data_IF_777779188229
#
_entry.id   IF_777779188229
#
_cell.length_a   1.000
_cell.length_b   1.000
_cell.length_c   1.000
_cell.angle_alpha   90.00
_cell.angle_beta   90.00
_cell.angle_gamma   90.00
#
_symmetry.space_group_name_H-M   'P 1'
#
loop_
_entity.id
_entity.type
_entity.pdbx_description
1 polymer ?
#
# COMPACT_ATOMS: atom_id res chain seq x y z
N UNK A 1 8.99 15.28 -31.09
CA UNK A 1 7.39 14.40 -32.74
C UNK A 1 6.27 14.52 -31.79
N UNK A 2 5.44 14.86 -32.48
CA UNK A 2 3.94 15.20 -32.37
C UNK A 2 3.56 13.88 -31.60
N UNK A 3 2.85 13.88 -30.41
CA UNK A 3 2.02 12.96 -29.73
C UNK A 3 1.30 11.59 -30.54
N UNK A 4 0.77 12.37 -31.52
CA UNK A 4 -0.07 10.74 -31.90
C UNK A 4 1.12 10.03 -33.49
N UNK A 5 2.45 11.16 -34.29
CA UNK A 5 3.08 10.43 -35.10
C UNK A 5 3.40 9.68 -34.03
N UNK A 6 4.03 9.64 -32.87
CA UNK A 6 4.79 8.76 -32.07
C UNK A 6 4.19 7.45 -31.51
N UNK A 7 2.57 7.49 -30.98
CA UNK A 7 2.01 6.69 -30.55
C UNK A 7 1.76 5.78 -32.13
N UNK A 8 1.89 6.65 -33.28
CA UNK A 8 1.68 5.84 -34.75
C UNK A 8 2.92 4.78 -34.48
N UNK A 9 4.53 5.10 -34.47
CA UNK A 9 5.73 4.77 -34.84
C UNK A 9 5.70 3.67 -33.90
N UNK A 10 4.85 3.79 -32.29
CA UNK A 10 4.78 2.55 -31.77
C UNK A 10 4.31 0.99 -31.73
N UNK A 11 3.17 1.53 -32.47
CA UNK A 11 1.99 0.38 -33.16
C UNK A 11 2.69 -0.10 -34.48
N UNK A 12 3.10 0.42 -34.87
CA UNK A 12 3.97 0.33 -36.10
C UNK A 12 5.15 -1.01 -35.99
N UNK A 13 6.14 -0.29 -34.83
CA UNK A 13 6.72 -0.99 -34.19
C UNK A 13 6.23 -2.49 -33.76
N UNK A 14 5.59 -2.70 -32.73
CA UNK A 14 4.94 -3.79 -32.00
C UNK A 14 4.32 -4.55 -33.56
N UNK A 15 3.52 -4.22 -34.33
CA UNK A 15 3.28 -4.83 -35.40
C UNK A 15 4.57 -5.38 -35.81
N UNK A 16 5.38 -5.03 -36.32
CA UNK A 16 6.61 -5.32 -37.01
C UNK A 16 7.17 -7.01 -36.12
N UNK A 17 7.44 -6.37 -35.06
CA UNK A 17 8.07 -7.48 -33.85
C UNK A 17 6.65 -8.61 -33.83
N UNK A 18 5.49 -8.53 -33.64
CA UNK A 18 4.71 -9.54 -34.01
C UNK A 18 4.78 -10.60 -35.12
N UNK A 19 4.95 -9.50 -36.34
CA UNK A 19 5.10 -9.98 -37.57
C UNK A 19 6.39 -11.00 -37.50
N UNK A 20 7.47 -10.46 -36.83
CA UNK A 20 8.42 -11.43 -37.13
C UNK A 20 9.00 -12.74 -36.00
N UNK A 21 8.14 -12.68 -35.18
CA UNK A 21 7.97 -13.63 -34.44
C UNK A 21 7.15 -14.99 -34.77
N UNK A 22 6.13 -14.12 -35.41
CA UNK A 22 4.97 -15.12 -35.85
C UNK A 22 5.31 -15.92 -37.28
N UNK A 23 6.50 -15.44 -37.92
CA UNK A 23 7.25 -16.46 -39.15
C UNK A 23 8.70 -16.54 -38.63
N UNK A 24 8.98 -16.62 -37.16
CA UNK A 24 10.18 -17.12 -36.65
C UNK A 24 10.21 -18.63 -36.99
N UNK A 25 11.36 -19.58 -37.05
CA UNK A 25 11.07 -20.53 -37.25
C UNK A 25 12.23 -21.03 -36.26
N UNK A 26 13.52 -20.40 -35.47
CA UNK A 26 14.41 -20.19 -34.51
C UNK A 26 13.55 -19.45 -32.96
N UNK A 27 14.29 -19.90 -32.13
CA UNK A 27 14.04 -19.19 -30.69
C UNK A 27 14.90 -18.40 -30.77
N UNK A 28 16.28 -17.96 -31.19
CA UNK A 28 17.14 -16.80 -31.42
C UNK A 28 16.48 -15.45 -31.94
N UNK A 29 15.70 -15.98 -33.12
CA UNK A 29 14.97 -15.26 -34.11
C UNK A 29 13.79 -14.29 -33.47
N UNK A 30 13.09 -15.16 -32.51
CA UNK A 30 11.97 -14.27 -31.45
C UNK A 30 12.94 -13.42 -30.28
N UNK A 31 14.28 -13.80 -29.79
CA UNK A 31 14.28 -13.09 -28.90
C UNK A 31 15.35 -12.04 -29.42
N UNK A 32 15.81 -11.60 -30.80
CA UNK A 32 16.04 -10.61 -31.53
C UNK A 32 14.86 -9.90 -31.86
N UNK A 33 13.82 -10.56 -32.03
CA UNK A 33 12.66 -9.47 -32.94
C UNK A 33 11.99 -8.83 -31.19
N UNK A 34 12.06 -9.30 -30.14
CA UNK A 34 11.89 -8.71 -28.82
C UNK A 34 12.95 -8.19 -28.71
N UNK A 35 14.14 -8.37 -28.47
CA UNK A 35 15.32 -7.12 -28.17
C UNK A 35 14.77 -5.43 -28.86
N UNK A 36 14.81 -6.05 -30.50
CA UNK A 36 15.37 -4.70 -31.25
C UNK A 36 13.70 -3.83 -30.49
N UNK A 37 12.72 -3.91 -29.79
CA UNK A 37 11.72 -3.33 -29.43
C UNK A 37 12.17 -2.72 -27.89
N UNK A 38 12.56 -3.63 -27.16
CA UNK A 38 13.41 -3.45 -26.19
C UNK A 38 14.43 -2.63 -25.56
N UNK A 39 15.12 -2.39 -26.64
CA UNK A 39 16.46 -1.85 -27.02
C UNK A 39 15.82 -0.31 -26.94
N UNK A 40 14.54 0.29 -27.73
CA UNK A 40 14.48 1.15 -27.69
C UNK A 40 13.12 1.43 -26.18
N UNK A 41 12.98 0.97 -25.75
CA UNK A 41 12.05 1.41 -24.38
C UNK A 41 13.35 1.59 -22.64
N UNK A 42 13.93 0.68 -23.13
CA UNK A 42 14.82 0.46 -22.03
C UNK A 42 16.66 0.73 -22.45
N UNK A 43 17.37 0.90 -20.99
CA UNK A 43 18.57 1.05 -21.04
C UNK A 43 19.19 -0.21 -21.02
N UNK A 44 19.17 -1.37 -22.39
CA UNK A 44 19.68 -2.81 -22.05
C UNK A 44 20.84 -2.61 -23.21
N UNK A 45 22.15 -3.40 -22.09
CA UNK A 45 23.16 -3.85 -22.51
C UNK A 45 22.93 -5.18 -23.17
N UNK A 46 22.96 -5.08 -24.63
CA UNK A 46 22.85 -5.46 -25.75
C UNK A 46 23.86 -7.41 -25.43
N UNK A 47 25.19 -6.92 -24.60
CA UNK A 47 26.21 -7.77 -24.13
C UNK A 47 25.55 -9.50 -23.51
N UNK A 48 24.60 -8.68 -22.49
CA UNK A 48 24.20 -9.86 -21.81
C UNK A 48 22.81 -10.43 -22.56
N UNK A 49 22.67 -10.14 -23.35
CA UNK A 49 21.63 -11.04 -24.41
C UNK A 49 22.57 -11.73 -25.71
N UNK A 50 23.52 -11.29 -25.90
CA UNK A 50 24.69 -12.04 -27.50
C UNK A 50 25.40 -12.80 -27.03
N UNK A 51 25.53 -13.46 -25.83
CA UNK A 51 26.29 -14.57 -24.98
C UNK A 51 25.05 -15.77 -25.39
N UNK A 52 24.02 -15.19 -25.10
CA UNK A 52 23.30 -16.09 -24.86
C UNK A 52 22.43 -16.98 -26.61
N UNK A 53 22.67 -16.15 -27.26
CA UNK A 53 22.24 -16.77 -28.96
C UNK A 53 23.56 -17.15 -29.87
N UNK A 54 22.81 -17.66 -30.50
CA UNK A 54 23.77 -18.56 -31.91
C UNK A 54 24.80 -17.09 -32.82
N UNK A 55 26.05 -17.33 -33.15
CA UNK A 55 26.81 -16.47 -33.33
C UNK A 55 26.05 -15.55 -34.42
N UNK A 56 25.21 -16.11 -35.82
CA UNK A 56 25.19 -15.57 -36.60
C UNK A 56 23.78 -14.76 -35.95
N UNK A 57 23.20 -14.29 -35.41
CA UNK A 57 22.03 -13.28 -34.96
C UNK A 57 23.20 -12.70 -34.24
N UNK A 58 24.03 -12.30 -33.23
CA UNK A 58 24.88 -11.46 -32.38
C UNK A 58 24.77 -9.99 -33.51
N UNK A 59 25.14 -10.07 -34.36
CA UNK A 59 25.25 -9.04 -35.22
C UNK A 59 23.51 -8.24 -35.61
N UNK A 60 22.59 -8.82 -35.36
CA UNK A 60 21.50 -7.92 -35.24
C UNK A 60 20.88 -7.60 -34.19
N UNK A 61 21.90 -7.78 -33.22
CA UNK A 61 21.26 -8.19 -31.36
C UNK A 61 22.03 -6.79 -31.14
N UNK A 62 23.92 -6.59 -31.41
CA UNK A 62 24.75 -5.36 -31.26
C UNK A 62 24.10 -4.21 -32.40
N UNK A 63 23.78 -4.41 -33.59
CA UNK A 63 23.17 -3.35 -34.55
C UNK A 63 22.23 -2.83 -34.07
N UNK A 64 21.26 -2.71 -33.09
CA UNK A 64 20.02 -2.14 -32.76
C UNK A 64 20.61 -0.85 -32.40
N UNK A 65 20.22 0.09 -33.56
CA UNK A 65 20.22 1.52 -32.77
C UNK A 65 19.79 1.91 -31.68
N UNK A 66 20.40 2.22 -30.71
CA UNK A 66 19.77 2.77 -29.29
C UNK A 66 19.36 3.96 -29.13
N UNK A 67 18.64 4.89 -29.05
CA UNK A 67 18.33 5.95 -29.12
C UNK A 67 18.41 6.76 -27.54
N UNK A 68 18.51 8.00 -28.15
CA UNK A 68 18.90 9.01 -26.71
C UNK A 68 17.83 8.53 -25.42
N UNK A 69 18.21 9.33 -24.23
CA UNK A 69 17.81 9.35 -23.51
C UNK A 69 16.22 10.00 -23.21
N UNK A 70 16.00 10.88 -24.07
CA UNK A 70 15.09 11.53 -23.97
C UNK A 70 14.01 11.09 -25.19
N UNK A 71 14.72 10.63 -26.12
CA UNK A 71 13.59 10.22 -27.31
C UNK A 71 13.40 8.28 -26.51
N UNK A 72 14.03 7.64 -25.90
CA UNK A 72 13.80 6.28 -25.02
C UNK A 72 12.25 7.00 -23.91
N UNK A 73 12.51 7.64 -23.38
CA UNK A 73 11.53 8.52 -22.51
C UNK A 73 10.62 8.59 -22.89
N UNK A 74 9.99 9.38 -24.36
CA UNK A 74 9.33 9.34 -25.03
C UNK A 74 8.45 8.21 -25.69
N UNK A 75 9.31 7.00 -25.96
CA UNK A 75 8.74 5.93 -26.60
C UNK A 75 8.57 5.04 -25.67
N UNK A 76 9.08 4.93 -24.23
CA UNK A 76 8.63 4.35 -23.28
C UNK A 76 7.39 5.00 -22.88
N UNK A 77 6.93 6.07 -22.42
CA UNK A 77 5.81 6.65 -22.57
C UNK A 77 4.71 6.17 -23.21
N UNK A 78 4.74 6.35 -24.92
CA UNK A 78 3.75 6.18 -25.47
C UNK A 78 3.50 5.02 -25.76
N UNK A 79 4.28 3.86 -25.31
CA UNK A 79 4.49 2.66 -25.35
C UNK A 79 3.08 2.18 -24.32
N UNK A 80 3.21 2.21 -22.62
CA UNK A 80 2.88 2.03 -22.01
C UNK A 80 1.60 2.62 -21.58
N UNK A 81 1.30 3.85 -22.16
CA UNK A 81 -0.11 4.61 -21.79
C UNK A 81 -0.92 4.58 -23.08
N UNK A 82 -0.23 4.49 -24.23
CA UNK A 82 -0.97 3.68 -25.70
C UNK A 82 -1.55 2.38 -25.56
N UNK A 83 -1.97 1.97 -26.69
CA UNK A 83 -2.20 0.04 -27.21
C UNK A 83 -1.06 -0.26 -26.96
N UNK A 84 0.27 0.23 -27.33
CA UNK A 84 1.09 -0.50 -27.86
C UNK A 84 1.81 -1.76 -26.70
N UNK A 85 1.84 -0.95 -25.15
CA UNK A 85 1.97 -2.35 -24.36
C UNK A 85 0.86 -3.22 -24.51
N UNK A 86 -0.23 -2.99 -23.79
CA UNK A 86 -1.27 -3.82 -23.54
C UNK A 86 -1.26 -4.91 -25.23
N UNK A 87 -1.36 -4.34 -26.34
CA UNK A 87 -1.45 -5.25 -27.29
C UNK A 87 0.25 -6.61 -27.63
N UNK A 88 0.99 -6.00 -27.33
CA UNK A 88 2.60 -6.66 -26.66
C UNK A 88 2.28 -7.51 -25.91
N UNK A 89 2.10 -7.54 -24.79
CA UNK A 89 1.67 -8.22 -23.91
C UNK A 89 0.84 -8.93 -23.51
N UNK A 90 -0.65 -9.00 -24.13
CA UNK A 90 -1.44 -9.81 -24.81
C UNK A 90 -0.78 -10.78 -25.89
N UNK A 91 -0.35 -10.53 -26.95
CA UNK A 91 0.57 -11.58 -27.72
C UNK A 91 1.91 -12.24 -27.00
N UNK A 92 2.38 -12.15 -25.77
CA UNK A 92 3.43 -12.38 -25.48
C UNK A 92 3.18 -13.34 -24.09
N UNK A 93 1.64 -13.17 -24.01
CA UNK A 93 1.41 -14.30 -22.59
C UNK A 93 0.66 -15.39 -23.43
N UNK A 94 -0.40 -15.18 -24.54
CA UNK A 94 -1.20 -15.71 -25.36
C UNK A 94 -0.56 -17.15 -26.39
N UNK A 95 1.15 -16.38 -27.30
CA UNK A 95 1.64 -16.84 -27.95
C UNK A 95 2.60 -17.11 -27.64
N UNK A 96 3.39 -15.75 -27.20
CA UNK A 96 4.97 -16.57 -26.77
C UNK A 96 5.19 -17.09 -25.30
N UNK A 97 4.46 -17.19 -24.65
CA UNK A 97 5.00 -17.89 -23.62
C UNK A 97 4.67 -19.53 -23.59
N UNK A 98 3.27 -19.99 -23.98
CA UNK A 98 3.69 -21.49 -24.41
C UNK A 98 3.97 -22.08 -25.70
N UNK A 99 4.45 -21.13 -26.57
CA UNK A 99 5.24 -21.42 -27.95
C UNK A 99 6.56 -22.07 -27.98
N UNK A 100 7.45 -20.50 -26.92
CA UNK A 100 8.63 -20.16 -27.06
C UNK A 100 9.27 -19.95 -25.83
N UNK A 101 8.54 -19.52 -24.83
CA UNK A 101 9.27 -18.92 -23.48
C UNK A 101 9.87 -20.31 -22.95
N UNK A 102 9.70 -21.59 -23.12
CA UNK A 102 9.79 -22.95 -22.73
C UNK A 102 11.62 -23.53 -23.08
N UNK A 103 11.91 -22.36 -24.60
CA UNK A 103 13.48 -22.49 -25.21
C UNK A 103 13.77 -21.46 -25.17
N UNK A 104 13.75 -20.51 -24.16
CA UNK A 104 14.77 -19.17 -23.96
C UNK A 104 15.79 -19.69 -22.95
N UNK A 105 17.18 -19.32 -23.01
CA UNK A 105 17.98 -19.01 -21.99
C UNK A 105 17.62 -18.06 -21.02
N UNK A 106 17.77 -18.41 -20.10
CA UNK A 106 17.70 -17.48 -18.87
C UNK A 106 18.12 -15.72 -18.99
N UNK A 107 18.88 -15.60 -19.39
CA UNK A 107 19.72 -14.38 -19.86
C UNK A 107 18.25 -13.67 -20.07
N UNK A 108 18.07 -14.60 -22.26
CA UNK A 108 17.55 -13.98 -23.13
C UNK A 108 15.59 -13.91 -22.03
N UNK A 109 15.25 -14.86 -21.62
CA UNK A 109 14.16 -13.96 -20.92
C UNK A 109 14.50 -13.06 -19.94
N UNK A 110 15.23 -12.95 -19.28
CA UNK A 110 15.17 -11.75 -18.28
C UNK A 110 15.42 -10.57 -19.08
N UNK A 111 15.65 -10.40 -20.03
CA UNK A 111 16.42 -9.24 -20.57
C UNK A 111 15.48 -8.84 -22.31
N UNK A 112 14.79 -10.15 -22.56
CA UNK A 112 14.03 -9.52 -23.85
C UNK A 112 12.29 -9.71 -23.67
N UNK A 113 12.28 -10.70 -22.55
CA UNK A 113 11.25 -10.72 -22.12
C UNK A 113 10.53 -10.15 -21.05
N UNK A 114 10.85 -10.75 -20.06
CA UNK A 114 10.54 -10.28 -18.51
C UNK A 114 10.69 -8.82 -18.19
N UNK A 115 11.48 -7.99 -19.30
CA UNK A 115 12.11 -6.47 -19.08
C UNK A 115 10.53 -5.69 -19.10
N UNK A 116 9.61 -6.11 -20.36
CA UNK A 116 8.69 -5.37 -20.20
C UNK A 116 7.70 -5.06 -19.24
N UNK A 117 7.59 -6.59 -18.41
CA UNK A 117 6.79 -6.37 -17.07
C UNK A 117 7.15 -5.71 -15.93
N UNK A 118 9.06 -5.85 -15.86
CA UNK A 118 9.54 -5.85 -14.26
C UNK A 118 10.28 -4.04 -14.58
N UNK A 119 10.48 -3.69 -15.82
CA UNK A 119 10.58 -2.25 -16.04
C UNK A 119 9.47 -1.26 -16.59
N UNK A 120 8.28 -1.80 -16.32
CA UNK A 120 7.13 -1.10 -16.59
C UNK A 120 6.25 -0.60 -16.32
N UNK A 121 5.13 -0.01 -16.56
CA UNK A 121 4.29 0.99 -15.75
C UNK A 121 3.43 -0.34 -14.87
N UNK A 122 3.85 0.21 -13.65
CA UNK A 122 3.32 -1.70 -12.91
C UNK A 122 1.60 -1.43 -12.88
N UNK A 123 0.78 -0.57 -13.08
CA UNK A 123 -0.66 -0.15 -12.98
C UNK A 123 -1.09 -0.54 -14.19
N UNK A 124 -0.54 -0.66 -15.12
CA UNK A 124 -1.20 -1.46 -16.34
C UNK A 124 -0.24 -2.90 -16.72
N UNK A 125 0.80 -3.22 -16.22
CA UNK A 125 1.16 -4.69 -15.88
C UNK A 125 0.28 -5.24 -14.89
N UNK A 126 -0.21 -4.84 -14.09
CA UNK A 126 -0.84 -5.93 -12.79
C UNK A 126 -2.60 -5.82 -13.95
N UNK A 127 -3.00 -4.87 -14.32
CA UNK A 127 -4.32 -5.21 -15.57
C UNK A 127 -4.32 -5.80 -16.50
N UNK A 128 -3.04 -5.76 -16.79
CA UNK A 128 -2.92 -6.88 -17.82
C UNK A 128 -2.66 -8.28 -17.69
N UNK A 129 -1.97 -9.26 -15.97
CA UNK A 129 -1.58 -10.11 -15.79
C UNK A 129 -2.55 -10.15 -14.99
N UNK A 130 -3.23 -9.65 -14.64
CA UNK A 130 -4.26 -10.49 -13.44
C UNK A 130 -5.50 -11.02 -13.62
N UNK A 131 -6.25 -10.58 -14.82
CA UNK A 131 -7.43 -11.13 -15.73
C UNK A 131 -6.93 -12.84 -16.22
N UNK A 132 -5.06 -12.96 -16.43
CA UNK A 132 -4.86 -14.43 -17.15
C UNK A 132 -5.39 -15.45 -16.24
N UNK A 133 -4.64 -14.88 -14.47
CA UNK A 133 -5.33 -16.01 -13.70
C UNK A 133 -6.28 -17.31 -13.51
N UNK A 134 -7.50 -16.34 -14.38
CA UNK A 134 -8.53 -16.97 -13.78
C UNK A 134 -9.11 -17.49 -15.54
N UNK A 135 -8.74 -17.51 -16.64
CA UNK A 135 -8.29 -17.96 -17.71
C UNK A 135 -8.85 -19.59 -17.64
N UNK A 136 -10.66 -19.38 -17.69
CA UNK A 136 -11.48 -20.47 -17.75
C UNK A 136 -10.97 -21.55 -19.53
N UNK A 137 -10.55 -22.67 -19.33
CA UNK A 137 -9.73 -22.89 -20.65
C UNK A 137 -11.37 -23.80 -21.75
N UNK A 138 -11.00 -22.61 -22.37
CA UNK A 138 -12.22 -23.01 -24.11
C UNK A 138 -11.42 -23.20 -25.11
N UNK A 139 -10.41 -22.72 -25.43
CA UNK A 139 -9.67 -22.81 -26.44
C UNK A 139 -8.73 -23.76 -25.99
N UNK A 140 -7.41 -24.87 -27.30
CA UNK A 140 -6.65 -25.93 -27.38
C UNK A 140 -5.36 -25.01 -26.89
N UNK A 141 -5.19 -23.38 -26.33
CA UNK A 141 -3.49 -23.03 -25.94
C UNK A 141 -3.22 -23.86 -24.66
N UNK A 142 -2.19 -23.64 -24.43
CA UNK A 142 -1.76 -24.18 -23.02
C UNK A 142 -2.00 -22.86 -22.18
N UNK A 143 -2.87 -23.08 -21.50
CA UNK A 143 -3.90 -22.61 -20.57
C UNK A 143 -2.85 -22.41 -19.28
N UNK A 144 -1.81 -23.56 -19.37
CA UNK A 144 -1.51 -23.84 -17.96
C UNK A 144 -0.30 -22.63 -18.30
N UNK A 145 0.30 -22.90 -19.28
CA UNK A 145 1.88 -21.85 -19.49
C UNK A 145 1.10 -20.61 -19.41
N UNK A 146 0.01 -19.99 -19.54
CA UNK A 146 -0.23 -19.14 -19.75
C UNK A 146 -0.57 -18.25 -18.00
N UNK A 147 -0.87 -19.28 -17.39
CA UNK A 147 -1.73 -18.85 -15.56
C UNK A 147 -0.12 -18.89 -15.09
N UNK A 148 0.74 -20.06 -15.43
CA UNK A 148 2.04 -20.23 -14.68
C UNK A 148 2.81 -19.18 -15.11
N UNK A 149 3.44 -18.32 -16.25
CA UNK A 149 4.33 -17.54 -17.04
C UNK A 149 3.41 -16.14 -16.15
N UNK A 150 2.13 -15.86 -16.03
CA UNK A 150 1.07 -14.72 -15.38
C UNK A 150 1.75 -14.39 -13.89
N UNK A 151 1.89 -15.72 -13.31
CA UNK A 151 2.21 -15.69 -11.85
C UNK A 151 3.40 -15.43 -11.47
N UNK A 152 4.46 -16.20 -12.29
CA UNK A 152 5.90 -15.58 -12.47
C UNK A 152 5.96 -14.48 -12.67
N UNK A 153 5.24 -13.36 -13.74
CA UNK A 153 5.11 -12.65 -14.07
C UNK A 153 5.17 -11.57 -12.95
N UNK A 154 3.73 -11.47 -12.42
CA UNK A 154 3.37 -11.18 -11.22
C UNK A 154 4.82 -11.30 -9.41
N UNK A 155 4.79 -12.33 -9.09
CA UNK A 155 6.33 -12.37 -7.92
C UNK A 155 7.19 -11.41 -8.49
N UNK A 156 7.20 -11.66 -10.30
CA UNK A 156 8.97 -10.83 -10.31
C UNK A 156 8.48 -9.19 -10.42
N UNK A 157 7.37 -9.19 -10.87
CA UNK A 157 6.78 -7.53 -10.87
C UNK A 157 6.43 -6.92 -9.58
N UNK A 158 5.73 -7.20 -8.42
CA UNK A 158 5.22 -6.90 -7.41
C UNK A 158 5.93 -7.24 -6.10
N UNK A 159 6.80 -8.46 -6.07
CA UNK A 159 7.35 -8.91 -4.73
C UNK A 159 9.15 -8.74 -4.92
N UNK A 160 9.33 -9.42 -6.08
CA UNK A 160 10.96 -9.16 -6.46
C UNK A 160 11.59 -7.74 -6.49
N UNK A 161 10.96 -6.99 -7.52
CA UNK A 161 11.14 -5.83 -8.37
C UNK A 161 10.34 -4.42 -7.21
N UNK A 162 10.28 -4.13 -6.46
CA UNK A 162 9.36 -3.80 -5.04
C UNK A 162 7.83 -2.85 -6.12
N UNK A 163 7.23 -3.75 -6.87
CA UNK A 163 6.27 -3.67 -7.75
C UNK A 163 5.33 -2.22 -7.21
N UNK A 164 4.73 -3.00 -5.27
CA UNK A 164 3.87 -1.89 -4.75
C UNK A 164 4.56 -0.69 -4.17
N UNK A 165 5.53 -0.28 -4.34
CA UNK A 165 6.28 0.68 -3.63
C UNK A 165 6.48 1.78 -4.90
N UNK A 166 6.90 1.09 -6.19
CA UNK A 166 6.51 1.31 -7.62
C UNK A 166 5.33 2.09 -8.02
N UNK A 167 4.09 1.32 -8.16
CA UNK A 167 3.09 1.44 -8.26
C UNK A 167 2.31 2.64 -7.35
N UNK A 168 2.81 2.47 -5.88
CA UNK A 168 2.15 3.96 -5.17
C UNK A 168 3.07 5.37 -5.82
N UNK A 169 4.54 5.72 -5.96
CA UNK A 169 4.95 6.52 -6.63
C UNK A 169 4.29 6.62 -8.51
N UNK A 170 3.88 6.12 -8.72
CA UNK A 170 3.29 6.17 -9.96
C UNK A 170 1.64 7.09 -9.85
N UNK A 171 1.63 6.90 -8.79
CA UNK A 171 0.50 7.53 -8.67
C UNK A 171 0.66 8.66 -7.82
N UNK A 172 1.75 9.25 -7.32
CA UNK A 172 2.37 10.21 -6.77
C UNK A 172 3.21 11.15 -7.34
N UNK A 173 3.27 10.96 -8.75
CA UNK A 173 3.88 11.92 -9.82
C UNK A 173 3.15 12.81 -10.04
N UNK A 174 3.59 14.43 -9.84
CA UNK A 174 2.92 15.35 -10.20
C UNK A 174 3.23 15.97 -11.77
N UNK A 175 3.99 14.95 -12.47
CA UNK A 175 3.79 14.94 -13.86
C UNK A 175 2.37 14.67 -14.80
N UNK A 176 1.86 13.17 -13.69
CA UNK A 176 0.40 13.26 -14.03
C UNK A 176 -0.55 14.27 -13.25
N UNK A 177 -0.31 14.83 -12.48
CA UNK A 177 -1.68 15.74 -11.82
C UNK A 177 -1.86 17.24 -12.30
N UNK A 178 -0.83 17.70 -13.53
CA UNK A 178 -1.39 18.45 -14.50
C UNK A 178 -2.62 18.34 -14.85
N UNK A 179 -3.39 17.62 -15.12
CA UNK A 179 -4.51 17.35 -15.98
C UNK A 179 -5.90 16.53 -15.16
N UNK A 180 -5.42 15.88 -13.70
CA UNK A 180 -6.24 15.01 -13.12
C UNK A 180 -6.41 15.81 -11.63
N UNK A 181 -7.98 15.87 -11.87
CA UNK A 181 -8.23 16.35 -10.50
C UNK A 181 -8.12 15.31 -9.40
N UNK A 182 -8.61 15.86 -8.03
CA UNK A 182 -8.56 14.44 -6.97
C UNK A 182 -9.87 13.26 -7.32
N UNK A 183 -10.62 13.62 -8.31
CA UNK A 183 -11.78 12.67 -8.81
C UNK A 183 -11.59 11.53 -9.39
N UNK A 184 -10.40 12.67 -10.64
CA UNK A 184 -10.33 11.15 -11.32
C UNK A 184 -9.35 9.95 -10.95
N UNK A 185 -7.96 10.69 -9.88
CA UNK A 185 -7.11 9.81 -9.58
C UNK A 185 -7.66 8.49 -8.19
N UNK A 186 -9.10 9.14 -7.80
CA UNK A 186 -9.54 7.86 -6.85
C UNK A 186 -9.73 6.67 -7.65
N UNK A 187 -11.00 6.91 -8.80
CA UNK A 187 -11.62 5.81 -9.42
C UNK A 187 -10.14 4.71 -9.73
N UNK A 188 -9.06 5.31 -10.28
CA UNK A 188 -8.13 4.42 -10.87
C UNK A 188 -7.06 3.66 -9.55
N UNK A 189 -6.80 4.53 -8.43
CA UNK A 189 -6.53 4.27 -7.28
C UNK A 189 -7.05 2.90 -7.07
N UNK A 190 -8.57 3.07 -7.02
CA UNK A 190 -9.54 2.00 -6.35
C UNK A 190 -9.66 0.65 -7.08
N UNK A 191 -9.36 0.90 -8.12
CA UNK A 191 -9.72 -0.02 -9.69
C UNK A 191 -7.91 -0.94 -9.55
N UNK A 192 -7.14 -0.40 -9.03
CA UNK A 192 -5.45 -0.85 -9.22
C UNK A 192 -5.51 -1.49 -7.87
N UNK A 193 -5.89 -1.40 -6.58
CA UNK A 193 -5.85 -1.42 -5.35
C UNK A 193 -6.89 -3.04 -5.19
N UNK A 194 -8.04 -2.40 -5.55
CA UNK A 194 -8.82 -4.23 -5.74
C UNK A 194 -8.35 -5.19 -6.82
N UNK A 195 -7.37 -4.63 -7.49
CA UNK A 195 -7.28 -5.74 -9.12
C UNK A 195 -5.89 -6.79 -8.01
N UNK A 196 -4.96 -5.46 -7.54
CA UNK A 196 -3.87 -6.36 -6.46
C UNK A 196 -4.46 -6.64 -5.60
N UNK A 197 -5.16 -6.81 -4.62
CA UNK A 197 -5.94 -7.29 -3.70
C UNK A 197 -6.19 -8.65 -3.93
N UNK A 198 -7.12 -8.26 -5.16
CA UNK A 198 -7.67 -9.58 -6.00
C UNK A 198 -6.76 -10.90 -6.12
N UNK A 199 -5.43 -10.40 -6.52
CA UNK A 199 -4.43 -11.68 -7.12
C UNK A 199 -4.18 -13.20 -5.99
N UNK A 200 -4.56 -13.10 -4.64
CA UNK A 200 -4.70 -14.19 -4.08
C UNK A 200 -5.55 -14.98 -4.37
N UNK A 201 -7.10 -14.84 -4.51
CA UNK A 201 -8.23 -15.75 -5.31
C UNK A 201 -7.93 -16.27 -6.35
N UNK A 202 -7.21 -15.66 -7.00
CA UNK A 202 -7.19 -16.08 -8.40
C UNK A 202 -6.14 -16.67 -8.89
N UNK A 203 -5.06 -16.84 -8.30
CA UNK A 203 -3.63 -17.53 -8.40
C UNK A 203 -4.02 -19.07 -8.02
N UNK A 204 -3.09 -19.57 -8.45
CA UNK A 204 -3.58 -21.30 -8.45
C UNK A 204 -2.39 -21.55 -6.25
N UNK A 205 -2.86 -22.34 -5.90
CA UNK A 205 -2.13 -22.56 -4.52
C UNK A 205 -1.08 -22.81 -4.89
N UNK A 206 -0.50 -23.70 -5.69
CA UNK A 206 0.84 -24.62 -6.14
C UNK A 206 2.14 -23.51 -6.57
N UNK A 207 1.49 -21.99 -7.04
CA UNK A 207 2.71 -21.06 -7.57
C UNK A 207 3.16 -20.46 -6.21
N UNK A 208 2.10 -20.10 -5.41
CA UNK A 208 2.55 -19.63 -4.55
C UNK A 208 3.42 -20.47 -3.32
N UNK A 209 4.05 -21.75 -3.68
CA UNK A 209 5.07 -22.33 -2.87
C UNK A 209 6.36 -21.77 -3.51
N UNK A 210 6.38 -21.56 -4.86
CA UNK A 210 7.54 -20.61 -4.88
C UNK A 210 7.92 -19.15 -4.04
N UNK A 211 6.61 -18.65 -3.73
CA UNK A 211 7.17 -17.24 -2.67
C UNK A 211 7.37 -17.53 -1.63
N UNK A 212 7.43 -18.96 -0.77
CA UNK A 212 7.89 -19.24 0.38
C UNK A 212 9.17 -20.03 0.41
N UNK A 213 9.99 -20.40 -0.64
CA UNK A 213 10.90 -20.47 -1.19
C UNK A 213 12.32 -19.86 -0.38
N UNK A 214 12.37 -18.68 0.03
CA UNK A 214 13.46 -18.45 1.16
C UNK A 214 12.62 -18.83 2.27
N UNK A 215 12.28 -19.64 2.96
CA UNK A 215 11.75 -20.02 4.14
C UNK A 215 11.63 -21.16 4.71
N UNK A 216 12.25 -22.39 5.14
CA UNK A 216 11.73 -23.68 5.38
C UNK A 216 11.38 -23.46 7.07
N UNK A 217 10.48 -24.36 6.84
CA UNK A 217 9.27 -25.59 6.59
C UNK A 217 8.21 -25.10 7.36
N UNK A 218 6.89 -24.50 6.68
CA UNK A 218 6.23 -24.46 7.23
C UNK A 218 4.35 -24.50 6.30
N UNK A 219 4.81 -24.96 5.45
CA UNK A 219 4.18 -24.91 3.86
C UNK A 219 3.25 -26.37 4.43
N UNK A 220 2.05 -26.88 4.85
CA UNK A 220 1.52 -27.67 5.51
C UNK A 220 -0.51 -27.15 5.44
N UNK A 221 -0.71 -26.27 5.23
CA UNK A 221 -2.27 -25.23 5.58
C UNK A 221 -2.33 -23.95 4.37
N UNK A 222 -2.58 -23.99 3.16
CA UNK A 222 -2.66 -23.24 2.21
C UNK A 222 -3.10 -21.75 2.60
N UNK A 223 -3.79 -21.29 4.12
CA UNK A 223 -3.58 -20.15 4.57
C UNK A 223 -2.02 -19.40 4.72
N UNK A 224 -0.79 -20.13 4.88
CA UNK A 224 0.48 -19.34 4.63
C UNK A 224 1.07 -18.74 3.59
N UNK A 225 0.11 -18.62 2.54
CA UNK A 225 0.75 -18.50 1.44
C UNK A 225 0.54 -16.52 0.73
N UNK A 226 -0.96 -17.13 1.32
CA UNK A 226 -1.65 -15.69 1.38
C UNK A 226 -1.51 -14.57 2.37
N UNK A 227 -0.62 -15.09 3.80
CA UNK A 227 -0.11 -14.29 4.29
C UNK A 227 1.09 -13.82 4.15
N UNK A 228 1.83 -14.59 3.62
CA UNK A 228 3.19 -14.20 2.96
C UNK A 228 2.82 -12.93 2.21
N UNK A 229 2.38 -12.97 0.91
CA UNK A 229 1.77 -11.95 -0.29
C UNK A 229 1.23 -10.79 0.59
N UNK A 230 0.19 -11.12 1.38
CA UNK A 230 0.00 -9.80 2.08
C UNK A 230 0.75 -8.94 2.89
N UNK A 231 2.00 -9.77 3.76
CA UNK A 231 3.00 -9.57 4.24
C UNK A 231 4.00 -8.79 3.62
N UNK A 232 4.94 -9.09 2.66
CA UNK A 232 5.10 -8.42 2.05
C UNK A 232 4.83 -7.14 1.15
N UNK A 233 3.51 -7.22 0.58
CA UNK A 233 3.06 -5.67 0.13
C UNK A 233 3.30 -5.07 1.03
N UNK A 234 2.25 -5.20 2.42
CA UNK A 234 2.18 -4.68 3.62
C UNK A 234 3.76 -3.61 3.91
N UNK A 235 5.03 -4.78 4.02
CA UNK A 235 6.46 -4.28 4.18
C UNK A 235 6.36 -3.14 2.94
N UNK A 236 6.73 -3.93 1.35
CA UNK A 236 6.63 -2.28 0.93
C UNK A 236 6.07 -1.37 1.08
N UNK A 237 4.73 -0.94 1.24
CA UNK A 237 3.69 -0.04 1.35
C UNK A 237 4.51 0.82 2.63
N UNK A 238 4.59 0.19 3.63
CA UNK A 238 5.18 0.78 5.03
C UNK A 238 6.38 1.38 4.93
N UNK A 239 7.20 0.91 3.56
CA UNK A 239 8.56 1.03 3.49
C UNK A 239 8.76 2.81 2.59
N UNK A 240 7.32 3.13 2.02
CA UNK A 240 7.59 3.96 1.22
C UNK A 240 6.88 5.24 2.55
N UNK A 241 6.54 5.19 3.34
CA UNK A 241 6.56 5.68 4.85
C UNK A 241 7.50 6.24 5.28
N UNK A 242 8.43 5.40 5.31
CA UNK A 242 9.55 5.44 6.00
C UNK A 242 10.44 5.76 5.02
N UNK A 243 10.52 5.70 3.73
CA UNK A 243 11.71 6.74 3.10
C UNK A 243 11.05 7.98 3.01
N UNK A 244 10.22 8.64 3.21
CA UNK A 244 9.30 9.45 3.12
C UNK A 244 9.73 10.68 4.43
N UNK A 245 10.20 9.73 5.57
CA UNK A 245 10.38 9.95 6.88
C UNK A 245 11.83 10.66 6.64
N UNK A 246 12.67 10.23 5.37
CA UNK A 246 14.67 10.73 5.58
C UNK A 246 14.97 11.71 4.33
N UNK A 247 13.53 11.78 3.62
CA UNK A 247 13.53 12.33 2.50
C UNK A 247 13.64 14.09 2.98
N UNK A 248 12.32 14.53 3.84
CA UNK A 248 11.88 15.51 3.91
C UNK A 248 13.04 16.32 4.71
N UNK A 249 13.62 15.62 5.41
CA UNK A 249 14.73 16.15 6.39
C UNK A 249 15.84 17.85 5.41
N UNK A 250 15.78 17.56 3.85
CA UNK A 250 16.22 18.13 3.07
C UNK A 250 15.88 19.06 2.59
N UNK A 251 14.46 19.46 2.13
CA UNK A 251 13.76 19.91 1.45
C UNK A 251 12.46 20.25 1.98
N UNK A 252 12.44 22.01 2.55
CA UNK A 252 11.53 22.31 3.11
C UNK A 252 10.20 22.99 2.70
N UNK A 253 10.10 23.22 1.31
CA UNK A 253 9.46 23.97 -0.13
C UNK A 253 8.29 23.02 -0.23
N UNK A 254 8.00 21.74 0.33
CA UNK A 254 6.98 20.77 -0.32
C UNK A 254 5.59 20.75 0.47
N UNK A 255 5.48 21.22 1.97
CA UNK A 255 4.32 21.25 2.41
C UNK A 255 3.16 21.54 1.73
N UNK A 256 3.10 22.58 0.90
CA UNK A 256 1.69 22.80 -0.02
C UNK A 256 1.69 22.03 -1.33
N UNK A 257 2.21 20.73 -1.05
CA UNK A 257 1.77 19.70 -1.99
C UNK A 257 1.66 18.48 -1.71
N UNK A 258 1.42 18.60 -0.52
CA UNK A 258 1.48 17.35 0.00
C UNK A 258 -0.35 16.87 0.25
N UNK A 259 -1.07 17.52 0.00
CA UNK A 259 -2.78 17.56 0.56
C UNK A 259 -3.12 16.35 -1.04
N UNK A 260 -1.94 16.88 -2.36
CA UNK A 260 -2.61 15.81 -3.54
C UNK A 260 -1.47 14.38 -3.57
N UNK A 261 -1.28 13.82 -2.36
CA UNK A 261 -0.25 12.74 -3.17
C UNK A 261 -0.78 11.50 -3.15
N UNK A 262 -1.08 11.43 -4.64
CA UNK A 262 -2.09 9.85 -5.08
C UNK A 262 -1.24 8.65 -4.40
N UNK A 263 0.12 8.44 -4.04
CA UNK A 263 0.39 7.77 -3.47
C UNK A 263 0.19 7.26 -1.96
N UNK A 264 0.10 8.12 -0.88
CA UNK A 264 -0.62 8.16 0.19
C UNK A 264 -1.93 7.54 0.19
N UNK A 265 -2.66 7.99 -1.15
CA UNK A 265 -4.78 7.92 -1.46
C UNK A 265 -4.15 6.12 -1.60
N UNK A 266 -3.16 6.05 -2.18
CA UNK A 266 -2.87 4.32 -2.93
C UNK A 266 -2.81 3.05 -1.90
N UNK A 267 -2.03 3.84 -0.76
CA UNK A 267 -1.54 2.72 0.13
C UNK A 267 -2.57 2.65 1.39
N UNK A 268 -3.64 3.38 1.59
CA UNK A 268 -4.84 3.81 2.34
C UNK A 268 -5.65 2.55 1.90
N UNK A 269 -5.92 3.17 0.39
CA UNK A 269 -6.55 2.00 -0.11
C UNK A 269 -5.93 0.71 -0.64
N UNK A 270 -4.74 0.75 -0.68
CA UNK A 270 -4.64 -1.37 -0.07
C UNK A 270 -4.72 -1.31 1.26
N UNK A 271 -4.62 -0.36 2.72
CA UNK A 271 -4.83 -0.54 4.01
C UNK A 271 -6.10 -1.23 3.77
N UNK A 272 -7.47 -0.61 3.44
CA UNK A 272 -8.62 -0.85 3.32
C UNK A 272 -9.12 -2.26 2.37
N UNK A 273 -8.38 -2.72 1.65
CA UNK A 273 -9.03 -3.94 0.59
C UNK A 273 -8.25 -5.14 1.66
N UNK A 274 -6.88 -4.65 2.44
CA UNK A 274 -6.36 -5.76 2.55
C UNK A 274 -7.12 -6.42 3.92
N UNK A 275 -7.68 -5.03 4.87
CA UNK A 275 -8.44 -5.75 6.15
C UNK A 275 -9.84 -6.05 5.68
N UNK A 276 -10.39 -5.41 4.59
CA UNK A 276 -11.72 -6.03 4.12
C UNK A 276 -11.40 -7.95 3.87
N UNK A 277 -10.21 -7.68 3.49
CA UNK A 277 -10.12 -9.48 3.57
C UNK A 277 -9.66 -10.48 4.58
N UNK A 278 -9.69 -9.74 5.82
CA UNK A 278 -9.37 -10.84 7.10
C UNK A 278 -8.03 -10.30 7.65
N UNK A 279 -7.15 -9.53 7.22
CA UNK A 279 -5.54 -9.29 7.16
C UNK A 279 -5.31 -7.99 8.32
N UNK A 280 -6.28 -7.64 8.81
CA UNK A 280 -6.14 -5.97 9.55
C UNK A 280 -5.29 -6.41 11.07
N UNK A 281 -4.91 -7.68 11.42
CA UNK A 281 -4.18 -8.21 12.16
C UNK A 281 -2.86 -8.08 11.48
N UNK A 282 -2.90 -8.62 10.42
CA UNK A 282 -1.26 -8.81 9.61
C UNK A 282 -0.89 -7.15 9.37
N UNK A 283 -1.88 -6.31 9.24
CA UNK A 283 -1.43 -5.03 8.39
C UNK A 283 -0.95 -4.44 10.22
N UNK A 284 -1.70 -4.55 11.30
CA UNK A 284 -1.26 -3.85 12.47
C UNK A 284 -0.31 -4.36 12.85
N UNK A 285 0.24 -5.72 12.89
CA UNK A 285 1.43 -6.04 13.47
C UNK A 285 2.66 -5.64 12.47
N UNK A 286 2.79 -5.00 11.59
CA UNK A 286 3.47 -4.26 10.73
C UNK A 286 3.63 -3.24 10.82
N UNK A 287 2.40 -2.00 11.05
CA UNK A 287 2.49 -0.69 11.11
C UNK A 287 2.94 -0.31 12.61
N UNK A 288 2.18 -1.06 13.49
CA UNK A 288 2.87 -0.67 15.06
C UNK A 288 3.86 -0.70 15.64
N UNK A 289 4.93 -1.74 14.95
CA UNK A 289 6.38 -1.81 15.28
C UNK A 289 6.91 -0.42 14.54
N UNK A 290 6.88 0.11 13.66
CA UNK A 290 7.28 1.20 12.94
C UNK A 290 7.11 2.27 13.34
N UNK A 291 5.79 2.89 13.59
CA UNK A 291 5.21 4.05 14.08
C UNK A 291 5.82 3.85 15.85
N UNK A 292 5.37 2.77 16.40
CA UNK A 292 6.36 3.00 17.99
C UNK A 292 7.46 3.25 17.98
N UNK A 293 8.26 2.77 17.05
CA UNK A 293 9.39 3.18 17.00
C UNK A 293 9.69 4.42 16.68
N UNK A 294 8.51 5.12 15.74
CA UNK A 294 9.20 6.68 15.18
C UNK A 294 8.85 7.51 16.81
N UNK A 295 7.92 7.47 17.34
CA UNK A 295 7.39 7.70 18.61
C UNK A 295 8.57 7.64 19.46
N UNK A 296 8.66 6.51 19.73
CA UNK A 296 10.32 6.51 20.96
C UNK A 296 11.27 7.44 20.47
N UNK A 297 11.57 7.10 19.00
CA UNK A 297 12.80 8.34 18.42
C UNK A 297 12.42 9.91 18.80
N UNK A 298 11.25 10.18 18.50
CA UNK A 298 10.91 11.35 19.27
C UNK A 298 10.85 11.99 20.58
N UNK A 299 10.24 11.17 21.33
CA UNK A 299 10.17 10.95 23.00
C UNK A 299 12.06 11.24 23.80
N UNK A 300 12.80 9.96 23.00
CA UNK A 300 13.98 10.32 23.49
C UNK A 300 14.35 11.89 22.95
N UNK A 301 14.56 12.28 21.82
CA UNK A 301 14.94 13.61 21.33
C UNK A 301 14.15 14.81 22.01
N UNK A 302 13.37 15.44 22.56
CA UNK A 302 12.80 16.37 23.08
C UNK A 302 13.15 16.51 24.45
N UNK A 303 13.04 17.34 24.82
CA UNK A 303 13.80 17.72 26.17
C UNK A 303 12.32 18.57 26.61
N UNK A 304 11.30 17.53 26.76
CA UNK A 304 10.10 17.46 28.24
C UNK A 304 9.11 18.49 27.54
N UNK A 305 9.01 19.63 26.74
CA UNK A 305 8.58 20.33 27.13
C UNK A 305 7.80 21.03 25.93
N UNK A 306 8.12 20.64 24.76
CA UNK A 306 7.27 20.77 23.49
C UNK A 306 7.18 19.66 21.95
N UNK A 307 6.64 18.55 23.03
CA UNK A 307 6.78 17.44 22.00
C UNK A 307 5.70 17.07 20.92
N UNK A 308 4.49 18.64 21.62
CA UNK A 308 3.32 18.27 20.62
C UNK A 308 3.86 19.16 19.25
N UNK A 309 4.18 19.96 19.62
CA UNK A 309 4.75 21.03 18.48
C UNK A 309 6.05 20.35 17.58
N UNK A 310 6.68 19.66 17.98
CA UNK A 310 7.88 18.86 17.20
C UNK A 310 6.84 17.77 16.19
N UNK A 311 5.84 16.93 17.18
CA UNK A 311 5.35 16.45 16.26
C UNK A 311 4.18 16.99 15.19
N UNK A 312 3.51 18.07 15.46
CA UNK A 312 2.78 18.71 14.58
C UNK A 312 3.57 19.74 13.41
N UNK A 313 4.76 19.67 13.69
CA UNK A 313 5.33 20.50 12.48
C UNK A 313 6.66 19.65 11.91
N UNK A 314 6.61 18.63 12.07
CA UNK A 314 7.33 17.36 11.02
C UNK A 314 6.05 16.93 10.30
N UNK A 315 6.76 16.69 8.75
CA UNK A 315 6.02 16.32 7.58
C UNK A 315 5.75 14.45 7.89
N UNK A 316 6.90 14.00 8.43
CA UNK A 316 6.98 12.79 8.49
C UNK A 316 5.96 11.83 9.48
N UNK A 317 5.75 12.64 10.18
CA UNK A 317 4.00 11.93 11.32
C UNK A 317 2.98 12.63 10.62
N UNK A 318 2.60 13.75 9.55
CA UNK A 318 1.87 13.77 8.94
C UNK A 318 1.30 12.62 7.58
N UNK A 319 2.36 12.02 7.12
CA UNK A 319 1.83 10.81 6.64
C UNK A 319 1.35 9.76 6.70
N UNK A 320 1.21 9.53 8.14
CA UNK A 320 0.56 8.47 8.83
C UNK A 320 -0.47 8.88 8.70
N UNK A 321 -1.46 9.85 9.06
CA UNK A 321 -2.60 10.11 9.26
C UNK A 321 -3.17 10.57 8.01
N UNK A 322 -2.67 11.04 6.82
CA UNK A 322 -3.08 11.17 5.80
C UNK A 322 -3.53 9.47 4.87
N UNK A 323 -2.26 8.33 5.68
CA UNK A 323 -2.69 7.27 4.61
C UNK A 323 -4.24 6.55 5.80
N UNK A 324 -3.86 6.78 7.26
CA UNK A 324 -5.15 6.70 7.73
C UNK A 324 -6.93 7.39 7.47
N UNK A 325 -6.42 8.70 6.81
CA UNK A 325 -7.48 9.60 6.72
C UNK A 325 -7.99 9.04 5.04
N UNK A 326 -7.71 8.50 4.49
CA UNK A 326 -7.11 7.55 3.08
C UNK A 326 -8.53 6.78 3.28
N UNK A 327 -8.37 6.04 3.88
CA UNK A 327 -9.58 4.74 4.46
C UNK A 327 -10.95 5.33 4.74
N UNK A 328 -11.85 5.27 4.10
CA UNK A 328 -13.38 5.55 3.86
C UNK A 328 -13.94 4.63 4.41
N UNK A 329 -13.90 3.30 4.13
CA UNK A 329 -14.55 2.90 5.20
C UNK A 329 -14.64 2.38 6.39
N UNK A 330 -15.83 2.62 7.07
CA UNK A 330 -15.89 2.62 8.64
C UNK A 330 -15.67 1.31 8.76
N UNK A 331 -16.38 0.53 8.45
CA UNK A 331 -15.99 -1.30 8.83
C UNK A 331 -14.60 -1.51 9.13
N UNK A 332 -13.70 -1.15 7.92
CA UNK A 332 -12.19 -1.32 8.11
C UNK A 332 -11.82 -0.17 9.23
N UNK A 333 -11.99 0.55 8.96
CA UNK A 333 -11.39 2.11 9.91
C UNK A 333 -11.20 1.10 11.76
N UNK A 334 -11.93 0.64 11.79
CA UNK A 334 -12.51 -0.26 13.03
C UNK A 334 -11.94 -1.19 13.42
N UNK A 335 -12.12 -1.80 12.24
CA UNK A 335 -11.32 -3.34 12.08
C UNK A 335 -9.58 -2.69 12.51
N UNK A 336 -9.20 -2.05 11.94
CA UNK A 336 -7.76 -1.61 11.91
C UNK A 336 -7.66 -1.02 13.19
N UNK A 337 -8.58 0.30 13.85
CA UNK A 337 -8.66 0.59 15.00
C UNK A 337 -8.74 -0.04 16.33
N UNK A 338 -9.33 -1.27 16.16
CA UNK A 338 -8.93 -2.26 16.90
C UNK A 338 -7.98 -3.24 17.15
N UNK A 339 -7.42 -3.76 15.86
CA UNK A 339 -6.10 -4.56 16.11
C UNK A 339 -4.38 -3.71 16.72
N UNK A 340 -4.69 -2.28 16.19
CA UNK A 340 -3.97 -1.18 16.70
C UNK A 340 -3.72 -1.73 17.86
N UNK A 341 -4.86 -1.58 18.69
CA UNK A 341 -4.72 -0.94 20.46
C UNK A 341 -4.44 -2.51 20.60
N UNK A 342 -4.99 -3.52 20.40
CA UNK A 342 -4.54 -4.77 20.80
C UNK A 342 -2.75 -5.08 20.11
N UNK A 343 -2.39 -4.97 19.23
CA UNK A 343 -1.00 -4.69 19.07
C UNK A 343 -0.41 -3.72 19.90
N UNK A 344 -0.16 -2.81 20.24
CA UNK A 344 -0.13 -1.87 21.34
C UNK A 344 -0.09 -2.10 22.60
N UNK A 345 -1.43 -3.14 23.15
CA UNK A 345 -1.15 -3.91 24.35
C UNK A 345 0.27 -5.19 24.59
N UNK A 346 0.30 -5.65 23.14
CA UNK A 346 0.92 -7.10 23.12
C UNK A 346 2.42 -6.41 22.99
N UNK A 347 2.49 -5.18 23.01
CA UNK A 347 3.88 -4.36 22.56
C UNK A 347 4.32 -3.91 23.70
N UNK A 348 3.47 -3.80 24.83
CA UNK A 348 3.85 -2.92 26.63
C UNK A 348 4.15 -2.02 26.09
N UNK A 349 3.18 -1.47 25.37
CA UNK A 349 3.27 0.27 25.38
C UNK A 349 3.35 1.38 26.42
N UNK A 350 3.88 2.23 26.53
CA UNK A 350 3.75 3.28 27.62
C UNK A 350 2.07 4.51 27.17
N UNK A 351 1.04 4.78 28.42
CA UNK A 351 0.33 5.69 28.18
C UNK A 351 1.00 6.88 27.27
N UNK A 352 2.20 7.12 27.22
CA UNK A 352 2.68 8.43 26.91
C UNK A 352 2.70 7.84 25.07
N UNK A 353 3.20 6.72 25.06
CA UNK A 353 3.85 5.79 23.35
C UNK A 353 2.51 5.95 23.10
N UNK A 354 1.57 5.16 24.23
CA UNK A 354 0.13 4.77 23.22
C UNK A 354 -0.89 5.90 22.74
N UNK A 355 -0.90 7.45 23.63
CA UNK A 355 -1.64 8.60 23.20
C UNK A 355 -0.99 8.94 21.69
N UNK A 356 0.51 8.76 21.55
CA UNK A 356 1.41 9.46 20.75
C UNK A 356 0.96 8.56 19.32
N UNK A 357 0.95 7.61 19.85
CA UNK A 357 0.76 6.58 18.30
C UNK A 357 -0.87 6.63 18.11
N UNK A 358 -2.00 6.66 18.79
CA UNK A 358 -2.99 6.76 18.60
C UNK A 358 -3.21 8.09 17.70
N UNK A 359 -2.61 9.61 18.30
CA UNK A 359 -2.66 10.78 18.06
C UNK A 359 -2.57 10.92 16.41
N UNK A 360 -1.09 10.35 16.18
CA UNK A 360 -0.44 10.15 14.70
C UNK A 360 -1.14 9.53 13.92
N UNK A 361 -1.78 8.37 14.40
CA UNK A 361 -2.84 7.96 13.35
C UNK A 361 -4.49 8.44 12.92
N UNK A 362 -4.90 8.66 14.21
CA UNK A 362 -6.37 9.09 13.84
C UNK A 362 -6.79 10.37 14.28
N UNK A 363 -5.69 11.27 14.84
CA UNK A 363 -5.98 12.61 15.21
C UNK A 363 -6.72 13.58 14.06
N UNK A 364 -6.21 13.71 12.56
CA UNK A 364 -7.12 14.12 11.64
C UNK A 364 -8.37 13.50 11.90
N UNK A 365 -8.83 12.48 11.48
CA UNK A 365 -9.98 11.77 11.06
C UNK A 365 -10.93 12.19 12.27
N UNK A 366 -10.68 11.80 13.84
CA UNK A 366 -11.05 12.24 15.01
C UNK A 366 -11.94 13.54 14.99
N UNK A 367 -10.81 14.60 14.37
CA UNK A 367 -11.51 16.14 14.35
C UNK A 367 -12.50 16.06 13.30
N UNK A 368 -12.18 15.80 12.02
CA UNK A 368 -12.94 15.86 10.74
C UNK A 368 -14.50 14.62 10.72
N UNK A 369 -14.43 13.52 11.17
CA UNK A 369 -15.09 12.66 10.66
C UNK A 369 -16.07 12.16 12.66
N UNK A 370 -17.57 12.71 12.20
CA UNK A 370 -18.24 12.18 13.99
C UNK A 370 -18.22 10.76 13.78
N UNK A 371 -18.00 9.84 12.56
CA UNK A 371 -18.24 8.16 12.61
C UNK A 371 -17.04 7.93 13.55
N UNK A 372 -15.67 8.36 13.13
CA UNK A 372 -14.56 8.33 13.63
C UNK A 372 -15.12 8.55 15.51
N UNK A 373 -15.26 9.60 15.85
CA UNK A 373 -15.61 9.43 17.18
C UNK A 373 -16.29 9.13 17.76
N UNK A 374 -17.37 8.65 17.41
CA UNK A 374 -18.70 7.46 17.93
C UNK A 374 -17.95 6.01 18.20
N UNK A 375 -17.06 5.81 16.55
CA UNK A 375 -16.41 4.36 17.27
C UNK A 375 -15.99 4.31 18.29
N UNK A 376 -14.78 5.50 18.80
CA UNK A 376 -13.82 5.63 19.90
C UNK A 376 -14.73 5.67 20.86
N UNK A 377 -15.65 6.11 21.23
CA UNK A 377 -16.05 6.61 22.40
C UNK A 377 -17.49 5.59 22.55
N UNK A 378 -18.44 5.69 21.54
CA UNK A 378 -19.42 4.82 21.83
C UNK A 378 -19.13 3.19 21.59
N UNK A 379 -18.75 2.77 20.65
CA UNK A 379 -18.48 1.62 20.76
C UNK A 379 -16.73 1.04 21.06
N UNK A 380 -16.10 1.50 21.11
CA UNK A 380 -15.02 0.96 21.97
C UNK A 380 -15.10 1.24 23.16
N UNK A 381 -15.33 1.89 23.75
CA UNK A 381 -15.25 2.24 25.31
C UNK A 381 -16.38 1.52 25.87
N UNK A 382 -17.74 1.10 25.30
CA UNK A 382 -19.41 0.91 25.77
C UNK A 382 -19.19 -0.42 25.03
N UNK A 383 -19.20 -1.16 24.16
CA UNK A 383 -19.67 -2.13 23.34
C UNK A 383 -18.78 -3.11 23.51
N UNK A 384 -17.44 -2.98 23.19
CA UNK A 384 -16.87 -3.78 23.23
C UNK A 384 -15.58 -4.52 24.10
N UNK A 385 -15.31 -5.40 23.92
CA UNK A 385 -14.24 -5.93 25.78
C UNK A 385 -12.98 -5.79 25.16
N UNK A 386 -12.25 -4.86 26.23
CA UNK A 386 -10.78 -4.43 25.54
C UNK A 386 -9.78 -4.92 27.14
N UNK A 387 -8.62 -5.03 26.74
CA UNK A 387 -7.81 -5.11 28.08
C UNK A 387 -7.82 -3.32 28.82
N UNK A 388 -7.58 -3.18 30.00
CA UNK A 388 -7.94 -2.27 31.16
C UNK A 388 -7.12 -1.13 30.22
N UNK A 389 -5.23 -1.35 29.93
CA UNK A 389 -4.94 -0.39 29.20
C UNK A 389 -5.22 0.33 27.87
N UNK A 390 -5.53 -0.66 27.24
CA UNK A 390 -6.89 0.01 25.72
C UNK A 390 -7.84 1.09 26.41
N UNK A 391 -8.57 0.92 27.12
CA UNK A 391 -9.60 1.22 27.57
C UNK A 391 -9.32 2.46 28.15
N UNK A 392 -8.15 2.85 29.08
CA UNK A 392 -7.04 3.57 29.40
C UNK A 392 -6.84 4.65 28.38
N UNK A 393 -5.66 4.23 27.27
CA UNK A 393 -5.50 4.54 26.23
C UNK A 393 -6.98 5.51 25.61
N UNK A 394 -8.12 4.94 25.33
CA UNK A 394 -8.85 5.63 24.36
C UNK A 394 -9.64 6.58 24.97
N UNK A 395 -9.55 5.85 26.73
CA UNK A 395 -10.05 7.65 27.39
C UNK A 395 -9.54 9.09 27.20
N UNK A 396 -7.80 7.98 27.06
CA UNK A 396 -7.01 9.79 27.50
C UNK A 396 -7.24 10.34 25.82
N UNK A 397 -7.16 9.94 24.82
CA UNK A 397 -6.93 9.91 23.24
C UNK A 397 -8.17 10.81 22.97
N UNK A 398 -9.38 9.68 23.53
CA UNK A 398 -11.00 10.19 22.57
C UNK A 398 -11.74 11.24 23.40
N UNK A 399 -11.85 11.35 24.79
CA UNK A 399 -12.59 11.86 26.02
C UNK A 399 -11.74 13.09 26.69
N UNK A 400 -10.13 12.85 26.89
CA UNK A 400 -9.48 14.13 27.44
C UNK A 400 -8.63 14.60 26.53
N UNK A 401 -8.79 14.41 25.33
CA UNK A 401 -8.13 14.98 24.06
C UNK A 401 -6.49 15.47 24.30
N UNK A 402 -5.58 14.88 25.58
CA UNK A 402 -4.59 15.49 25.82
C UNK A 402 -3.99 14.38 26.06
N UNK A 403 -2.15 14.59 26.31
CA UNK A 403 -1.45 13.89 26.27
C UNK A 403 -1.36 13.28 28.11
N UNK A 404 -0.82 12.27 28.64
CA UNK A 404 -0.93 12.13 29.78
C UNK A 404 0.40 13.10 30.61
N UNK A 405 0.15 13.36 31.56
CA UNK A 405 0.78 14.38 32.09
C UNK A 405 0.55 15.69 32.39
N UNK A 406 0.08 16.01 31.32
CA UNK A 406 -0.81 17.80 31.16
C UNK A 406 -1.85 18.00 30.86
N UNK A 407 -2.43 19.26 32.35
CA UNK A 407 -3.31 19.57 32.78
C UNK A 407 -4.43 19.90 31.60
N UNK A 408 -5.55 19.45 32.21
CA UNK A 408 -6.63 19.68 31.10
C UNK A 408 -7.25 22.06 30.73
N UNK A 409 -6.46 22.10 31.03
CA UNK A 409 -6.38 23.57 31.29
C UNK A 409 -6.85 24.53 30.00
N UNK A 410 -6.96 23.84 28.63
CA UNK A 410 -7.35 24.37 27.25
C UNK A 410 -8.06 24.08 26.33
N UNK A 411 -8.35 23.12 26.58
CA UNK A 411 -9.34 21.93 25.72
C UNK A 411 -11.00 22.78 25.78
N UNK A 412 -11.76 21.70 24.13
CA UNK A 412 -13.22 22.25 24.18
C UNK A 412 -14.19 22.04 25.22
N UNK A 413 -14.26 22.62 26.16
CA UNK A 413 -14.95 22.43 27.50
C UNK A 413 -16.27 22.11 27.03
N UNK A 414 -16.85 22.50 26.08
CA UNK A 414 -18.44 21.95 25.98
C UNK A 414 -18.44 20.29 25.29
N UNK A 415 -17.58 20.04 24.70
CA UNK A 415 -17.12 18.87 23.74
C UNK A 415 -17.11 18.02 25.10
N UNK A 416 -16.20 18.05 25.85
CA UNK A 416 -15.85 17.17 26.80
C UNK A 416 -17.08 16.94 28.00
N UNK A 417 -17.75 18.23 28.36
CA UNK A 417 -18.92 17.58 28.88
C UNK A 417 -20.08 16.88 28.28
N UNK A 418 -20.29 16.96 26.75
CA UNK A 418 -21.15 16.54 26.29
C UNK A 418 -20.97 14.86 26.14
N UNK A 419 -19.26 14.93 26.12
CA UNK A 419 -18.80 13.26 26.30
C UNK A 419 -19.39 12.66 27.35
N UNK A 420 -19.17 13.31 28.50
CA UNK A 420 -18.93 13.07 29.65
C UNK A 420 -19.96 12.44 30.16
N UNK A 421 -21.43 13.35 30.05
CA UNK A 421 -22.53 13.49 30.37
C UNK A 421 -23.46 12.24 29.20
N UNK A 422 -23.02 11.69 28.26
CA UNK A 422 -23.18 10.83 27.37
C UNK A 422 -22.48 9.40 28.02
N UNK A 423 -21.34 9.23 28.36
CA UNK A 423 -20.79 8.08 28.49
C UNK A 423 -21.40 8.06 30.36
N UNK A 424 -22.00 9.09 31.28
CA UNK A 424 -22.95 8.76 32.30
C UNK A 424 -24.11 8.26 32.03
N UNK A 425 -24.25 8.63 30.94
CA UNK A 425 -25.75 8.14 30.85
C UNK A 425 -26.38 7.35 29.90
N UNK A 426 -25.22 6.33 29.47
CA UNK A 426 -25.18 5.30 29.14
C UNK A 426 -25.00 4.12 29.79
N UNK A 427 -23.55 4.05 30.60
CA UNK A 427 -23.36 3.30 32.18
C UNK A 427 -24.42 3.15 32.85
N UNK A 428 -25.33 4.29 33.07
CA UNK A 428 -26.46 4.19 33.94
C UNK A 428 -27.29 3.09 33.29
N UNK A 429 -27.51 2.22 32.44
CA UNK A 429 -28.47 2.17 31.98
C UNK A 429 -28.28 0.25 32.22
N UNK A 430 -29.37 -0.01 32.56
CA UNK A 430 -29.17 -1.61 33.29
C UNK A 430 -28.62 -2.92 32.45
N UNK A 431 -28.53 -2.25 31.05
CA UNK A 431 -28.49 -3.12 29.91
C UNK A 431 -27.40 -2.99 29.78
N UNK A 432 -26.43 -2.17 30.10
CA UNK A 432 -24.68 -2.31 30.24
C UNK A 432 -24.32 -2.76 30.92
N UNK A 433 -24.82 -2.22 32.48
CA UNK A 433 -24.19 -3.03 33.34
C UNK A 433 -24.30 -4.48 33.77
N UNK A 434 -25.07 -4.99 32.83
CA UNK A 434 -25.87 -6.50 33.10
C UNK A 434 -24.48 -7.25 32.07
N UNK A 435 -24.17 -6.30 31.02
CA UNK A 435 -23.08 -6.95 29.80
C UNK A 435 -21.64 -6.78 29.99
N UNK A 436 -21.72 -5.66 30.45
CA UNK A 436 -20.10 -5.25 30.55
C UNK A 436 -19.55 -5.27 31.27
N UNK A 437 -18.14 -6.21 31.34
CA UNK A 437 -17.38 -6.74 32.08
C UNK A 437 -16.88 -5.33 33.49
N UNK A 438 -16.61 -5.91 34.56
CA UNK A 438 -16.74 -5.04 35.70
C UNK A 438 -15.66 -4.22 35.81
N UNK A 439 -14.41 -5.19 35.43
CA UNK A 439 -13.18 -3.99 34.94
C UNK A 439 -13.16 -2.84 33.80
N UNK A 440 -14.15 -3.04 32.89
CA UNK A 440 -14.28 -1.95 31.91
C UNK A 440 -15.54 -1.03 32.54
N UNK A 441 -16.69 -1.30 33.55
CA UNK A 441 -17.50 -0.63 34.44
C UNK A 441 -16.41 0.13 35.12
N UNK A 442 -15.79 -0.55 36.02
CA UNK A 442 -14.95 0.30 36.94
C UNK A 442 -14.09 1.64 36.03
N UNK A 443 -13.13 1.01 34.84
CA UNK A 443 -12.61 1.97 34.45
C UNK A 443 -13.27 3.35 34.21
N UNK A 444 -14.75 3.26 33.19
CA UNK A 444 -14.88 3.89 32.61
C UNK A 444 -15.85 4.98 33.81
N UNK A 445 -16.37 5.03 35.00
CA UNK A 445 -16.77 5.28 36.33
C UNK A 445 -15.58 6.09 36.91
N UNK A 446 -14.32 5.61 37.16
CA UNK A 446 -12.90 6.47 37.59
C UNK A 446 -13.06 7.00 36.75
N UNK A 447 -12.76 7.04 34.98
CA UNK A 447 -12.86 8.25 34.57
C UNK A 447 -13.42 9.12 34.47
N UNK A 448 -15.16 9.17 34.60
CA UNK A 448 -16.22 9.94 34.69
C UNK A 448 -16.00 10.66 36.01
N UNK A 449 -15.54 10.32 37.26
CA UNK A 449 -15.36 10.56 38.19
C UNK A 449 -14.48 11.46 38.61
N UNK A 450 -12.98 11.46 37.81
CA UNK A 450 -11.79 12.39 37.96
C UNK A 450 -12.19 13.70 36.99
N UNK A 451 -13.01 13.20 35.65
CA UNK A 451 -13.46 14.20 35.53
C UNK A 451 -14.57 15.12 35.48
N UNK A 452 -15.34 14.66 36.20
CA UNK A 452 -16.52 15.69 36.85
C UNK A 452 -15.77 16.48 38.05
N UNK A 453 -15.15 15.98 38.94
CA UNK A 453 -14.07 16.18 40.13
C UNK A 453 -13.55 17.75 39.33
N UNK A 454 -12.43 17.57 38.15
CA UNK A 454 -11.88 18.54 37.77
C UNK A 454 -12.71 19.76 37.33
N UNK A 455 -14.10 19.61 36.75
CA UNK A 455 -14.42 20.18 36.52
C UNK A 455 -15.42 21.11 37.52
N UNK A 456 -15.23 20.28 38.50
CA UNK A 456 -16.08 21.18 39.57
C UNK A 456 -14.76 21.70 40.51
N UNK A 457 -13.71 21.79 40.21
CA UNK A 457 -12.58 22.03 40.82
C UNK A 457 -12.01 23.76 40.66
N UNK A 458 -12.04 23.47 39.09
CA UNK A 458 -12.43 24.51 38.04
C UNK A 458 -13.61 25.73 37.76
N UNK A 459 -14.47 25.16 38.00
CA UNK A 459 -15.94 26.17 38.42
C UNK A 459 -15.82 26.77 39.37
N UNK A 460 -15.28 27.08 40.67
CA UNK A 460 -15.50 27.69 41.75
C UNK A 460 -16.31 27.86 42.72
N UNK A 461 -16.67 26.28 42.75
CA UNK A 461 -17.25 25.86 43.97
C UNK A 461 -16.49 25.25 45.22
N UNK A 462 -15.66 25.63 45.85
CA UNK A 462 -15.54 25.57 46.96
C UNK A 462 -16.65 24.93 48.03
N UNK A 463 -16.81 23.59 47.98
CA UNK A 463 -17.87 23.54 49.73
C UNK A 463 -16.98 24.32 51.00
#
# INVERSE_FOLDING_TARGET
MEKRQLEGAVIAKVKEVISAIMNAKHVDEVVCALHSIAALLFPLDSSLISGSIEECYRDKVLGVKIPSVEERHDWWDAFYRGVGFPTLARFLLLDVAPNWLGCFPISAQKHAYDVFFSHGLVSEVVQILVPFLQQNGSDGLDVSAVISNSERLLVLCLLENYGMLQLAREFGDPSKSKGFTNERIRPAVSRVAQIVASIPDKARMNTLTLLSSQYPPFALLGLDIICVFFKQIIAQLLSLAEERDTSLLENVDALDEMDKNGALLFVGEMFSRISRRGFADLLSSELVPRVLRLVKKCLSSSNHSSTKGLLESNPDFMCWSIIMEAIRDPYTMERISEHILHQLATHHADDVQAYWVLWLLFHRNFKVQASIRSMFVDKFLLWKVFPITCLKWILQFAVHECPPGNSLSGYNRPRFSNIVERLVTTWSKKEFVQTAPIEQQACILFHCANSLKNMQEKDGYIL
#
